data_IF_034244958450
#
_entry.id   IF_034244958450
#
_cell.length_a   1.000
_cell.length_b   1.000
_cell.length_c   1.000
_cell.angle_alpha   90.00
_cell.angle_beta   90.00
_cell.angle_gamma   90.00
#
_symmetry.space_group_name_H-M   'P 1'
#
loop_
_entity.id
_entity.type
_entity.pdbx_description
1 polymer ?
#
# COMPACT_ATOMS: atom_id res chain seq x y z
N UNK A 1 -6.65 -19.23 11.84
CA UNK A 1 -7.15 -18.50 10.73
C UNK A 1 -5.46 -17.45 10.40
N UNK A 2 -5.73 -17.47 8.70
CA UNK A 2 -4.65 -16.80 8.19
C UNK A 2 -5.01 -14.95 8.46
N UNK A 3 -3.88 -14.37 8.47
CA UNK A 3 -4.10 -13.28 9.05
C UNK A 3 -3.91 -12.57 7.61
N UNK A 4 -4.51 -11.44 6.35
CA UNK A 4 -3.96 -10.69 5.61
C UNK A 4 -3.17 -9.56 6.32
N UNK A 5 -1.66 -9.25 5.42
CA UNK A 5 -1.34 -8.19 5.39
C UNK A 5 -1.67 -7.36 3.97
N UNK A 6 -1.69 -6.47 3.73
CA UNK A 6 -2.12 -5.16 2.50
C UNK A 6 -1.16 -4.65 2.54
N UNK A 7 -0.48 -4.28 1.94
CA UNK A 7 0.37 -3.49 1.13
C UNK A 7 0.46 -2.58 -0.58
N UNK A 8 0.09 -1.10 0.16
CA UNK A 8 -0.27 -0.72 -0.58
C UNK A 8 0.87 0.86 -1.18
N UNK A 9 0.93 0.90 -2.09
CA UNK A 9 2.19 1.67 -3.04
C UNK A 9 1.78 2.77 -3.94
N UNK A 10 1.44 3.70 -3.30
CA UNK A 10 1.30 5.07 -4.42
C UNK A 10 2.75 5.73 -4.85
N UNK A 11 2.45 5.80 -6.48
CA UNK A 11 3.58 6.55 -7.43
C UNK A 11 3.46 7.12 -8.04
N UNK A 12 2.28 8.64 -7.87
CA UNK A 12 1.76 9.03 -9.28
C UNK A 12 2.86 10.03 -9.49
N UNK A 13 2.78 9.69 -10.55
CA UNK A 13 3.42 10.72 -12.18
C UNK A 13 3.72 12.20 -11.80
N UNK A 14 5.06 12.62 -12.15
CA UNK A 14 5.25 14.02 -11.23
C UNK A 14 6.22 13.96 -10.14
N UNK A 15 5.71 12.83 -9.75
CA UNK A 15 6.35 13.40 -8.21
C UNK A 15 7.85 12.52 -7.76
N UNK A 16 8.39 12.87 -6.49
CA UNK A 16 10.29 12.06 -6.36
C UNK A 16 9.96 10.36 -6.71
N UNK A 17 10.95 10.17 -7.45
CA UNK A 17 11.22 8.42 -7.07
C UNK A 17 11.32 8.15 -6.16
N UNK A 18 10.41 6.77 -5.38
CA UNK A 18 10.55 7.03 -4.33
C UNK A 18 10.70 4.93 -4.79
N UNK A 19 11.76 4.33 -3.60
CA UNK A 19 12.25 2.90 -4.16
C UNK A 19 11.19 2.14 -3.34
N UNK A 20 9.57 1.78 -3.53
CA UNK A 20 8.57 1.55 -3.52
C UNK A 20 9.10 -0.17 -3.31
N UNK A 21 9.20 -0.82 -4.52
CA UNK A 21 9.72 -1.95 -4.67
C UNK A 21 10.65 -2.30 -3.90
N UNK A 22 11.74 -1.68 -3.24
CA UNK A 22 12.76 -1.80 -2.28
C UNK A 22 12.30 -2.49 -1.23
N UNK A 23 11.41 -1.69 -0.68
CA UNK A 23 10.52 -1.67 0.42
C UNK A 23 9.75 -2.87 0.72
N UNK A 24 8.92 -3.31 -0.29
CA UNK A 24 8.18 -4.50 -0.37
C UNK A 24 8.90 -5.61 -0.79
N UNK A 25 9.82 -5.59 -1.57
CA UNK A 25 11.00 -7.02 -1.03
C UNK A 25 11.67 -6.89 -0.01
N UNK A 26 11.72 -6.31 0.33
CA UNK A 26 12.40 -6.51 2.20
C UNK A 26 11.31 -6.90 3.12
N UNK A 27 9.35 -5.85 3.06
CA UNK A 27 8.70 -6.91 3.99
C UNK A 27 8.69 -8.32 3.39
N UNK A 28 8.41 -8.39 2.36
CA UNK A 28 8.21 -10.02 1.72
C UNK A 28 9.20 -10.86 2.24
N UNK A 29 10.86 -10.28 2.47
CA UNK A 29 11.65 -11.18 2.76
C UNK A 29 11.56 -11.60 4.51
N UNK A 30 11.14 -10.39 5.12
CA UNK A 30 11.09 -10.52 6.45
C UNK A 30 10.02 -11.36 6.68
N UNK A 31 9.16 -11.19 5.89
CA UNK A 31 8.31 -12.37 6.41
C UNK A 31 8.33 -13.77 5.97
N UNK A 32 8.84 -14.18 5.02
CA UNK A 32 9.46 -15.27 4.53
C UNK A 32 10.39 -15.87 5.89
N UNK A 33 11.17 -14.79 6.04
CA UNK A 33 12.21 -15.43 7.64
C UNK A 33 11.22 -15.72 8.91
N UNK A 34 10.30 -14.96 8.47
CA UNK A 34 9.72 -15.39 10.39
C UNK A 34 9.36 -16.52 10.80
N UNK A 35 9.34 -17.05 12.32
CA UNK A 35 8.39 -18.29 12.89
C UNK A 35 7.24 -18.45 12.29
N UNK A 36 6.11 -17.14 12.17
CA UNK A 36 4.93 -17.38 12.24
C UNK A 36 4.62 -17.09 10.28
N UNK A 37 5.43 -17.37 9.10
CA UNK A 37 5.11 -17.34 7.95
C UNK A 37 3.82 -17.39 7.48
N UNK A 38 3.45 -18.74 8.02
CA UNK A 38 2.37 -19.41 7.74
C UNK A 38 0.72 -18.92 8.32
N UNK A 39 1.08 -18.08 9.44
CA UNK A 39 -0.17 -17.09 9.79
C UNK A 39 -0.50 -16.31 8.96
N UNK A 40 0.20 -15.69 8.08
CA UNK A 40 0.41 -14.43 7.62
C UNK A 40 0.14 -14.53 5.75
N UNK A 41 -0.59 -13.91 5.22
CA UNK A 41 -0.84 -13.69 3.38
C UNK A 41 -0.58 -12.44 3.45
N UNK A 42 -0.08 -12.16 2.71
CA UNK A 42 0.62 -11.21 2.02
C UNK A 42 -0.12 -10.66 0.71
N UNK A 43 -0.50 -9.12 0.54
CA UNK A 43 -0.86 -9.10 -0.62
C UNK A 43 -0.51 -7.32 -1.20
N UNK A 44 0.01 -7.58 -2.51
CA UNK A 44 0.61 -5.87 -2.13
C UNK A 44 0.00 -5.82 -3.81
N UNK A 45 0.41 -4.29 -4.01
CA UNK A 45 -1.01 -3.64 -5.01
C UNK A 45 0.00 -2.31 -4.88
N UNK A 46 0.19 -1.84 -6.35
CA UNK A 46 1.54 -0.74 -6.33
C UNK A 46 0.54 0.31 -7.64
N UNK A 47 0.93 1.17 -7.71
CA UNK A 47 0.43 2.79 -8.52
C UNK A 47 -1.06 2.63 -8.04
N UNK A 48 -1.38 2.33 -6.99
CA UNK A 48 -2.83 2.07 -6.63
C UNK A 48 -3.73 3.41 -6.38
N UNK A 49 -4.90 3.60 -7.28
CA UNK A 49 -6.12 4.82 -7.16
C UNK A 49 -6.35 4.39 -5.38
N UNK A 50 -6.93 6.29 -4.92
CA UNK A 50 -8.20 5.94 -4.03
C UNK A 50 -8.88 4.74 -3.98
N UNK A 51 -9.80 4.51 -5.32
CA UNK A 51 -10.33 3.25 -5.59
C UNK A 51 -10.08 2.24 -5.33
N UNK A 52 -8.62 2.26 -6.04
CA UNK A 52 -8.10 0.52 -5.54
C UNK A 52 -7.98 0.34 -4.09
N UNK A 53 -7.65 1.18 -3.38
CA UNK A 53 -7.56 1.12 -1.92
C UNK A 53 -8.49 0.85 -1.53
N UNK A 54 -9.26 1.32 -1.69
CA UNK A 54 -10.88 1.12 -1.11
C UNK A 54 -11.64 -0.27 -1.36
N UNK A 55 -11.91 -0.45 -2.32
CA UNK A 55 -12.33 -2.17 -2.94
C UNK A 55 -11.04 -2.68 -2.32
N UNK A 56 -9.82 -2.97 -2.21
CA UNK A 56 -8.58 -3.80 -1.64
C UNK A 56 -9.00 -3.89 -0.41
N UNK A 57 -9.55 -2.54 0.69
CA UNK A 57 -9.52 -3.08 2.19
C UNK A 57 -10.71 -3.97 2.12
N UNK A 58 -12.29 -3.24 1.31
CA UNK A 58 -13.41 -4.31 1.30
C UNK A 58 -13.53 -5.57 0.89
N UNK A 59 -12.57 -6.15 -0.17
CA UNK A 59 -12.38 -7.14 -0.82
C UNK A 59 -11.63 -8.39 -0.13
N UNK A 60 -10.31 -8.02 0.74
CA UNK A 60 -9.55 -8.67 1.72
C UNK A 60 -9.43 -8.91 3.20
N UNK A 61 -10.02 -7.84 3.04
CA UNK A 61 -10.59 -7.59 4.84
C UNK A 61 -9.36 -7.76 5.66
N UNK A 62 -8.26 -6.85 5.47
CA UNK A 62 -6.70 -7.08 5.83
C UNK A 62 -7.27 -6.65 7.38
N UNK A 63 -5.91 -7.44 8.04
CA UNK A 63 -5.94 -7.31 9.33
C UNK A 63 -4.85 -6.25 9.40
N UNK A 64 -4.07 -6.08 8.34
CA UNK A 64 -2.96 -4.99 8.68
C UNK A 64 -2.76 -4.52 7.16
N UNK A 65 -3.00 -3.38 6.96
CA UNK A 65 -2.67 -2.41 5.95
C UNK A 65 -1.39 -1.68 6.27
N UNK A 66 -0.09 -1.40 5.00
CA UNK A 66 0.85 -0.57 4.99
C UNK A 66 0.85 0.00 3.86
N UNK A 67 0.68 1.14 4.31
CA UNK A 67 0.93 2.70 3.22
C UNK A 67 2.14 3.00 2.88
N UNK A 68 2.83 2.65 1.58
CA UNK A 68 4.08 3.81 1.03
C UNK A 68 4.03 4.73 -0.17
N UNK A 69 4.30 5.50 0.01
CA UNK A 69 4.23 6.97 -1.25
C UNK A 69 4.19 8.09 -0.35
N UNK A 70 4.16 8.97 -1.06
CA UNK A 70 4.18 10.56 -0.69
C UNK A 70 2.73 10.72 0.18
N UNK A 71 3.28 11.55 1.11
CA UNK A 71 2.92 11.90 2.26
C UNK A 71 3.03 13.68 2.60
N UNK A 72 2.12 14.41 2.96
CA UNK A 72 2.05 15.95 3.54
C UNK A 72 1.29 15.65 4.82
N UNK A 73 1.02 16.77 5.33
CA UNK A 73 0.73 16.83 6.86
C UNK A 73 -1.01 16.86 6.58
N UNK A 74 -1.48 17.38 5.68
CA UNK A 74 -2.63 16.94 5.68
C UNK A 74 -3.54 16.13 4.79
N UNK A 75 -2.45 14.73 4.50
CA UNK A 75 -3.06 13.72 4.19
C UNK A 75 -2.02 12.89 3.32
N UNK A 76 -2.49 11.68 2.18
CA UNK A 76 -1.57 11.00 1.52
C UNK A 76 -1.87 11.19 -0.20
N UNK A 77 -0.85 11.50 -0.33
CA UNK A 77 -0.89 11.42 -2.50
C UNK A 77 -1.06 10.52 -2.61
N UNK A 78 -2.43 10.08 -3.76
CA UNK A 78 -2.42 8.86 -4.12
C UNK A 78 -2.75 9.33 -5.84
N UNK A 79 -2.65 7.99 -6.15
CA UNK A 79 -2.91 8.32 -8.48
C UNK A 79 -4.01 8.65 -8.32
N UNK A 80 -4.68 9.60 -9.50
CA UNK A 80 -6.39 9.54 -9.98
C UNK A 80 -6.29 8.88 -11.15
N UNK A 81 -7.18 9.25 -11.74
CA UNK A 81 -7.69 8.10 -12.73
C UNK A 81 -6.31 8.49 -14.10
N UNK A 82 -5.99 9.82 -14.16
CA UNK A 82 -4.72 10.30 -15.26
C UNK A 82 -3.53 9.64 -15.08
N UNK A 83 -2.99 9.60 -13.65
CA UNK A 83 -1.77 8.82 -13.37
C UNK A 83 -1.31 10.10 -12.54
N UNK A 84 -1.84 10.92 -12.32
CA UNK A 84 -1.58 12.66 -11.29
C UNK A 84 -1.88 12.01 -9.92
N UNK A 85 -0.82 13.03 -9.47
CA UNK A 85 -1.35 13.54 -7.86
C UNK A 85 -2.26 13.76 -7.46
N UNK A 86 -3.17 13.32 -6.16
CA UNK A 86 -4.05 13.63 -5.75
C UNK A 86 -4.18 13.63 -4.13
N UNK A 87 -4.37 14.52 -3.51
CA UNK A 87 -4.35 14.93 -1.99
C UNK A 87 -5.77 14.13 -1.84
N UNK A 88 -5.98 12.52 -0.56
CA UNK A 88 -6.50 12.29 0.20
C UNK A 88 -6.40 12.77 1.59
N UNK A 89 -7.16 13.39 2.33
CA UNK A 89 -7.38 14.12 3.33
C UNK A 89 -7.46 12.73 4.49
N UNK A 90 -7.34 13.02 6.13
CA UNK A 90 -7.31 11.86 7.08
C UNK A 90 -8.49 11.88 7.24
N UNK A 91 -9.71 12.56 7.05
CA UNK A 91 -11.47 12.79 6.93
C UNK A 91 -11.98 12.22 6.09
N UNK A 92 -11.35 11.61 4.57
CA UNK A 92 -11.82 11.38 3.19
C UNK A 92 -12.50 9.73 3.46
#
# INVERSE_FOLDING_TARGET
MTKTILILAAHPRGTAELRLDEEMREVREALKLSRDRDAFRLDCRVAVRWQDVRRAIEDLQPTIVHFSGHGVAEGLLLEDADGSSRLVSADA
#
